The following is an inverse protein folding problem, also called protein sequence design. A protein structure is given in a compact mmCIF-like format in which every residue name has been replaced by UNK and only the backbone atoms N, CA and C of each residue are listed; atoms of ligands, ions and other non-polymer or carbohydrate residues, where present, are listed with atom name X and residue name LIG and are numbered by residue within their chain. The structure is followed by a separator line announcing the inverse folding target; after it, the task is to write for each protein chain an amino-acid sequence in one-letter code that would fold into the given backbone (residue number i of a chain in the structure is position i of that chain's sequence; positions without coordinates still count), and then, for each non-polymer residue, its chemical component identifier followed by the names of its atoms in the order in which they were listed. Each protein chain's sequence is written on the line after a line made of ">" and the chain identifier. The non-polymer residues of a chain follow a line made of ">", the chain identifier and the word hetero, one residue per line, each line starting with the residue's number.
data_IF_568712367268
#
_entry.id   IF_568712367268
#
_cell.length_a   1.000
_cell.length_b   1.000
_cell.length_c   1.000
_cell.angle_alpha   90.00
_cell.angle_beta   90.00
_cell.angle_gamma   90.00
#
_symmetry.space_group_name_H-M   'P 1'
#
loop_
_entity.id
_entity.type
_entity.pdbx_description
1 polymer ?
#
# COMPACT_ATOMS: atom_id res chain seq x y z
N UNK A 1 -6.43 17.27 -25.39
CA UNK A 1 -6.15 18.46 -24.81
C UNK A 1 -4.89 18.91 -24.07
N UNK A 2 -3.89 19.74 -24.04
CA UNK A 2 -3.14 19.80 -23.09
C UNK A 2 -3.49 20.17 -21.75
N UNK A 3 -2.83 19.83 -20.60
CA UNK A 3 -3.05 20.16 -19.18
C UNK A 3 -2.45 21.10 -18.58
N UNK A 4 -1.36 21.87 -19.29
CA UNK A 4 -0.82 22.76 -18.93
C UNK A 4 -0.74 24.01 -20.59
N UNK A 5 -0.02 24.96 -19.73
CA UNK A 5 -0.17 25.91 -20.88
C UNK A 5 1.41 26.64 -20.78
N UNK A 6 1.74 27.41 -22.08
CA UNK A 6 2.96 27.72 -21.71
C UNK A 6 3.16 28.82 -20.79
N UNK A 7 1.92 29.76 -20.51
CA UNK A 7 1.81 30.96 -19.48
C UNK A 7 1.87 30.25 -18.40
N UNK A 8 1.70 28.95 -17.76
CA UNK A 8 2.04 28.21 -16.74
C UNK A 8 3.46 27.84 -16.90
N UNK A 9 4.31 27.80 -17.65
CA UNK A 9 5.28 27.62 -17.70
C UNK A 9 6.40 28.43 -17.02
N UNK A 10 5.62 29.93 -17.29
CA UNK A 10 6.45 30.93 -17.82
C UNK A 10 5.72 31.51 -16.23
N UNK A 11 5.13 30.81 -15.11
CA UNK A 11 5.09 31.06 -13.95
C UNK A 11 6.14 30.30 -12.82
N UNK A 12 6.50 29.49 -13.54
CA UNK A 12 7.83 28.50 -12.94
C UNK A 12 8.91 28.77 -13.08
N UNK A 13 9.18 29.39 -14.13
CA UNK A 13 10.95 30.19 -15.10
C UNK A 13 10.61 31.12 -15.70
N UNK A 14 11.44 32.10 -15.83
CA UNK A 14 11.71 33.23 -16.50
C UNK A 14 11.04 32.61 -17.89
N UNK A 15 10.49 33.93 -18.59
CA UNK A 15 10.73 34.02 -20.26
C UNK A 15 12.22 33.41 -20.79
N UNK A 16 13.19 34.27 -20.38
CA UNK A 16 14.43 34.33 -21.45
C UNK A 16 15.06 32.62 -20.76
N UNK A 17 14.64 32.32 -19.54
CA UNK A 17 14.86 30.53 -19.38
C UNK A 17 14.22 30.05 -20.48
N UNK A 18 12.96 30.60 -20.13
CA UNK A 18 12.51 29.06 -21.05
C UNK A 18 12.53 29.37 -22.34
N UNK A 19 12.89 30.66 -23.09
CA UNK A 19 13.83 30.68 -24.35
C UNK A 19 15.13 29.63 -24.57
N UNK A 20 16.10 30.01 -23.94
CA UNK A 20 16.91 29.43 -24.12
C UNK A 20 17.29 27.70 -24.04
N UNK A 21 15.92 27.82 -23.15
CA UNK A 21 15.80 25.66 -23.49
C UNK A 21 14.98 25.39 -24.60
N UNK A 22 14.45 26.35 -25.23
CA UNK A 22 13.03 25.61 -26.29
C UNK A 22 13.98 26.47 -27.92
N UNK A 23 14.51 27.75 -27.57
CA UNK A 23 14.63 28.24 -29.11
C UNK A 23 16.27 27.60 -29.51
N UNK A 24 16.73 28.02 -30.60
CA UNK A 24 18.25 27.50 -30.86
C UNK A 24 18.76 29.60 -31.42
N UNK A 25 17.81 30.29 -31.07
CA UNK A 25 18.46 31.66 -31.51
C UNK A 25 17.31 32.49 -30.89
N UNK A 26 17.75 33.86 -30.00
CA UNK A 26 16.38 34.73 -29.51
C UNK A 26 16.04 34.47 -28.33
N UNK A 27 15.08 35.82 -27.59
CA UNK A 27 14.87 36.07 -26.57
C UNK A 27 13.29 35.55 -26.71
N UNK A 28 13.17 34.77 -27.73
CA UNK A 28 11.35 34.13 -27.59
C UNK A 28 11.49 32.65 -27.55
N UNK A 29 10.69 31.80 -26.65
CA UNK A 29 10.11 30.74 -26.55
C UNK A 29 9.68 29.97 -28.13
N UNK A 30 10.18 28.84 -28.38
CA UNK A 30 10.21 28.27 -29.50
C UNK A 30 8.97 27.33 -28.91
N UNK A 31 7.68 27.74 -29.45
CA UNK A 31 6.12 27.25 -29.10
C UNK A 31 6.22 25.77 -29.67
N UNK A 32 6.88 25.22 -30.59
CA UNK A 32 6.51 23.70 -30.84
C UNK A 32 7.15 22.85 -29.67
N UNK A 33 8.60 23.52 -29.53
CA UNK A 33 9.41 22.61 -28.79
C UNK A 33 8.50 22.69 -27.27
N UNK A 34 7.92 24.07 -26.65
CA UNK A 34 7.17 23.83 -25.78
C UNK A 34 5.62 23.06 -25.90
N UNK A 35 5.18 22.75 -27.28
CA UNK A 35 4.49 22.23 -26.98
C UNK A 35 4.47 20.69 -27.32
N UNK A 36 5.66 20.33 -27.63
CA UNK A 36 6.05 18.96 -27.80
C UNK A 36 6.41 18.25 -25.71
N UNK A 37 7.06 19.42 -25.41
CA UNK A 37 7.35 19.13 -23.96
C UNK A 37 5.88 18.62 -23.01
N UNK A 38 5.12 19.60 -23.34
CA UNK A 38 3.75 19.41 -22.47
C UNK A 38 2.68 17.99 -22.82
N UNK A 39 2.97 17.42 -24.11
CA UNK A 39 2.23 16.65 -25.09
C UNK A 39 2.79 15.49 -24.64
N UNK A 40 4.14 15.80 -24.27
CA UNK A 40 5.02 14.45 -23.90
C UNK A 40 4.61 14.50 -22.44
N UNK A 41 4.44 15.14 -21.27
CA UNK A 41 4.04 15.44 -19.79
C UNK A 41 2.48 14.69 -19.79
N UNK A 42 2.01 15.14 -20.53
CA UNK A 42 0.44 15.10 -20.72
C UNK A 42 0.62 13.06 -21.08
N UNK A 43 1.23 12.87 -22.08
CA UNK A 43 1.12 11.41 -22.55
C UNK A 43 1.32 10.41 -21.18
N UNK A 44 2.72 10.85 -20.31
CA UNK A 44 2.76 10.41 -19.01
C UNK A 44 2.44 10.10 -18.25
N UNK A 45 0.82 11.30 -17.38
CA UNK A 45 0.11 11.11 -17.16
C UNK A 45 -0.87 10.84 -17.67
N UNK A 46 -1.34 10.40 -18.60
CA UNK A 46 -2.62 9.62 -19.45
C UNK A 46 -2.46 8.39 -19.19
N UNK A 47 -0.97 7.92 -19.03
CA UNK A 47 -0.79 6.63 -19.11
C UNK A 47 -0.82 6.05 -17.41
N UNK A 48 -0.45 6.82 -16.71
CA UNK A 48 -0.69 6.03 -15.24
C UNK A 48 -1.72 6.23 -14.99
N UNK A 49 -2.55 7.47 -15.21
CA UNK A 49 -3.43 7.69 -14.49
C UNK A 49 -5.15 6.85 -15.04
N UNK A 50 -4.73 6.79 -16.75
CA UNK A 50 -5.97 5.59 -17.44
C UNK A 50 -6.40 4.59 -16.82
N UNK A 51 -5.78 3.72 -15.85
CA UNK A 51 -6.50 2.96 -15.29
C UNK A 51 -7.51 3.00 -14.26
N UNK A 52 -7.79 4.20 -13.94
CA UNK A 52 -8.74 4.53 -12.75
C UNK A 52 -9.15 5.99 -13.13
N UNK A 53 -8.73 6.53 -13.97
CA UNK A 53 -9.72 7.90 -14.59
C UNK A 53 -9.98 7.96 -15.73
N UNK A 54 -10.75 8.59 -16.47
CA UNK A 54 -11.23 8.83 -17.82
C UNK A 54 -10.25 10.06 -18.10
N UNK A 55 -8.95 9.65 -19.10
CA UNK A 55 -8.57 10.22 -19.67
C UNK A 55 -9.02 10.32 -20.86
N UNK A 56 -8.07 11.65 -22.01
CA UNK A 56 -7.60 12.97 -21.16
C UNK A 56 -8.45 13.74 -20.12
N UNK A 57 -8.45 14.35 -19.16
CA UNK A 57 -8.53 14.62 -18.03
C UNK A 57 -9.50 16.22 -18.39
N UNK A 58 -11.28 16.27 -18.39
CA UNK A 58 -11.98 17.26 -18.65
C UNK A 58 -13.08 17.37 -17.65
N UNK A 59 -12.95 18.82 -16.82
CA UNK A 59 -12.43 19.87 -16.91
C UNK A 59 -10.93 19.12 -16.49
N UNK A 60 -9.72 20.31 -16.40
CA UNK A 60 -8.55 19.47 -16.01
C UNK A 60 -8.11 20.24 -14.21
N UNK A 61 -7.82 19.21 -13.77
CA UNK A 61 -7.43 19.36 -12.53
C UNK A 61 -6.41 20.32 -11.99
N UNK A 62 -6.43 21.52 -10.84
CA UNK A 62 -5.44 21.97 -10.76
C UNK A 62 -4.19 21.60 -10.55
N UNK A 63 -3.82 20.01 -10.17
CA UNK A 63 -3.09 19.28 -9.39
C UNK A 63 -2.88 18.57 -10.81
N UNK A 64 -3.10 18.15 -11.83
CA UNK A 64 -2.41 17.40 -13.20
C UNK A 64 -1.99 18.61 -13.66
N UNK A 65 -2.92 19.74 -14.07
CA UNK A 65 -2.27 21.10 -14.55
C UNK A 65 -0.70 21.38 -13.74
N UNK A 66 -0.57 21.27 -12.20
CA UNK A 66 0.71 21.53 -11.89
C UNK A 66 1.39 20.67 -12.19
N UNK A 67 1.21 19.44 -12.38
CA UNK A 67 1.99 18.03 -12.51
C UNK A 67 2.76 17.88 -14.07
N UNK A 68 1.98 18.57 -14.76
CA UNK A 68 2.21 18.26 -16.73
C UNK A 68 3.17 19.74 -16.70
N UNK A 69 2.95 20.62 -16.02
CA UNK A 69 4.23 21.96 -16.15
C UNK A 69 5.17 21.18 -14.87
N UNK A 70 5.39 20.62 -13.89
CA UNK A 70 6.82 20.65 -13.17
C UNK A 70 7.40 18.88 -14.56
N UNK A 71 7.01 18.37 -14.86
CA UNK A 71 7.05 17.15 -16.17
C UNK A 71 7.82 17.72 -17.08
N UNK A 72 7.28 19.25 -17.90
CA UNK A 72 7.09 19.88 -18.90
C UNK A 72 8.71 20.26 -18.94
N UNK A 73 8.53 20.97 -17.83
CA UNK A 73 9.90 21.86 -17.77
C UNK A 73 11.04 21.12 -17.10
N UNK A 74 11.29 19.86 -16.84
CA UNK A 74 12.18 18.75 -16.69
C UNK A 74 12.47 18.56 -18.00
N UNK A 75 11.47 18.04 -18.90
CA UNK A 75 11.93 17.60 -20.41
C UNK A 75 12.35 18.83 -21.14
N UNK A 76 12.26 19.92 -20.52
CA UNK A 76 13.04 21.26 -21.71
C UNK A 76 14.52 20.96 -21.33
N UNK A 77 14.64 20.80 -20.16
CA UNK A 77 16.12 21.22 -19.11
C UNK A 77 16.95 19.81 -19.30
N UNK A 78 16.02 18.37 -19.93
CA UNK A 78 16.94 17.09 -20.65
C UNK A 78 17.00 16.92 -21.84
N UNK A 79 16.22 18.10 -22.74
CA UNK A 79 16.56 18.36 -23.98
C UNK A 79 17.99 19.13 -24.49
N UNK A 80 18.14 19.78 -23.53
CA UNK A 80 19.26 20.99 -22.96
C UNK A 80 20.32 20.10 -22.37
N UNK A 81 20.65 18.39 -21.93
CA UNK A 81 21.48 18.05 -21.32
C UNK A 81 21.78 18.61 -19.59
N UNK A 82 20.86 19.73 -19.46
CA UNK A 82 21.16 20.88 -18.37
C UNK A 82 19.82 20.54 -17.18
N UNK A 83 19.64 19.71 -16.58
CA UNK A 83 18.80 19.59 -15.50
C UNK A 83 19.37 19.58 -14.25
N UNK A 84 19.04 21.24 -13.67
CA UNK A 84 18.92 21.56 -12.21
C UNK A 84 18.61 20.25 -11.39
N UNK A 85 19.27 20.10 -10.07
CA UNK A 85 18.64 19.20 -8.90
C UNK A 85 17.35 19.07 -8.25
N UNK A 86 16.80 20.64 -8.78
CA UNK A 86 15.75 21.01 -8.05
C UNK A 86 14.29 19.98 -9.03
N UNK A 87 14.49 20.58 -10.43
CA UNK A 87 13.84 19.94 -11.35
C UNK A 87 14.01 18.51 -11.57
N UNK A 88 14.89 18.06 -11.49
CA UNK A 88 14.66 16.55 -10.74
C UNK A 88 14.44 16.09 -9.95
N UNK A 89 14.33 16.38 -8.59
CA UNK A 89 13.51 16.33 -8.29
C UNK A 89 12.21 16.47 -7.98
N UNK A 90 11.56 17.10 -8.29
CA UNK A 90 9.82 17.74 -9.13
C UNK A 90 9.82 16.37 -9.47
N UNK A 91 10.49 16.56 -11.07
CA UNK A 91 10.17 15.09 -11.55
C UNK A 91 10.17 13.94 -10.91
N UNK A 92 11.32 13.08 -10.06
CA UNK A 92 10.97 12.15 -9.18
C UNK A 92 10.11 12.27 -8.48
N UNK A 93 9.62 13.56 -7.79
CA UNK A 93 8.36 13.85 -6.90
C UNK A 93 6.88 13.52 -7.41
N UNK A 94 6.61 13.76 -8.88
CA UNK A 94 5.61 13.64 -9.82
C UNK A 94 5.56 12.43 -9.88
N UNK A 95 6.47 11.59 -10.91
CA UNK A 95 6.02 10.35 -11.12
C UNK A 95 5.54 9.46 -9.88
N UNK A 96 6.25 9.57 -8.55
CA UNK A 96 6.24 9.03 -6.83
C UNK A 96 4.71 8.96 -6.81
N UNK A 97 4.30 10.11 -6.83
CA UNK A 97 2.76 10.95 -6.86
C UNK A 97 2.04 10.27 -7.82
N UNK A 98 2.11 10.35 -9.05
CA UNK A 98 1.36 9.85 -10.73
C UNK A 98 1.58 8.00 -9.93
N UNK A 99 2.32 6.98 -9.83
CA UNK A 99 2.64 5.91 -9.37
C UNK A 99 1.54 5.64 -8.04
N UNK A 100 1.81 6.57 -6.98
CA UNK A 100 0.35 6.51 -6.18
C UNK A 100 -0.96 6.71 -6.62
N UNK A 101 -1.28 7.33 -7.31
CA UNK A 101 -2.52 7.80 -8.54
C UNK A 101 -2.80 6.71 -8.85
N UNK A 102 -1.86 5.78 -9.57
CA UNK A 102 -1.97 4.44 -10.64
C UNK A 102 -2.73 3.35 -9.57
N UNK A 103 -1.73 3.29 -7.99
CA UNK A 103 -1.95 2.36 -7.18
C UNK A 103 -3.02 2.46 -6.62
N UNK A 104 -3.15 3.58 -6.39
CA UNK A 104 -4.96 4.15 -5.48
C UNK A 104 -4.11 4.86 -4.35
N UNK A 105 -3.09 5.01 -4.31
CA UNK A 105 -2.87 5.58 -2.70
C UNK A 105 -2.77 7.13 -2.68
N UNK A 106 -3.65 7.86 -3.66
CA UNK A 106 -3.57 9.21 -3.92
C UNK A 106 -4.76 9.56 -4.96
N UNK A 107 -5.17 10.72 -4.42
CA UNK A 107 -6.73 10.89 -5.29
C UNK A 107 -6.46 12.41 -6.68
N UNK A 108 -6.95 12.08 -7.21
CA UNK A 108 -7.09 13.63 -8.00
C UNK A 108 -8.14 14.26 -7.78
N UNK A 109 -7.66 15.40 -6.66
CA UNK A 109 -9.30 16.02 -6.33
C UNK A 109 -9.65 16.73 -7.71
N UNK A 110 -11.08 16.90 -7.96
CA UNK A 110 -11.41 17.58 -9.18
C UNK A 110 -11.27 17.46 -10.54
N UNK A 111 -11.34 15.91 -10.89
CA UNK A 111 -10.92 15.46 -11.71
C UNK A 111 -12.44 14.39 -12.36
N UNK A 112 -13.27 15.70 -13.55
CA UNK A 112 -14.19 15.04 -13.54
C UNK A 112 -14.59 13.70 -14.13
N UNK A 113 -15.50 12.94 -13.73
CA UNK A 113 -15.27 11.62 -13.59
C UNK A 113 -14.93 10.94 -12.34
N UNK A 114 -15.80 11.33 -11.54
CA UNK A 114 -16.00 10.44 -9.81
C UNK A 114 -15.91 8.92 -10.52
N UNK A 115 -14.69 7.96 -10.14
CA UNK A 115 -14.76 6.97 -9.98
C UNK A 115 -16.71 6.30 -10.43
N UNK A 116 -16.73 5.12 -10.63
CA UNK A 116 -17.90 4.79 -10.33
C UNK A 116 -17.77 4.01 -8.71
N UNK A 117 -18.66 4.72 -7.93
CA UNK A 117 -18.43 4.54 -6.11
C UNK A 117 -18.47 2.67 -6.43
N UNK A 118 -17.28 2.77 -6.08
CA UNK A 118 -16.58 1.44 -6.14
C UNK A 118 -16.30 1.80 -4.58
N UNK A 119 -16.40 0.76 -3.49
CA UNK A 119 -17.10 0.81 -2.21
C UNK A 119 -16.59 2.01 -1.98
N UNK A 120 -16.85 2.87 -1.15
CA UNK A 120 -16.15 4.28 -0.07
C UNK A 120 -15.12 3.72 0.45
N UNK A 121 -13.99 4.02 0.03
CA UNK A 121 -12.30 3.82 0.79
C UNK A 121 -13.03 4.31 2.63
N UNK A 122 -13.27 3.38 2.94
CA UNK A 122 -13.82 2.40 4.00
C UNK A 122 -12.36 3.53 5.01
N UNK A 123 -12.04 4.06 5.66
CA UNK A 123 -10.74 4.41 7.14
C UNK A 123 -10.61 3.58 7.02
N UNK A 124 -9.66 2.88 6.51
CA UNK A 124 -9.15 1.20 7.17
C UNK A 124 -9.05 1.35 8.29
N UNK A 125 -9.76 0.77 9.23
CA UNK A 125 -9.69 0.75 10.67
C UNK A 125 -9.41 -0.96 11.08
N UNK A 126 -8.19 -0.18 12.12
CA UNK A 126 -7.56 -1.82 12.31
C UNK A 126 -8.37 -2.55 12.73
N UNK A 127 -9.84 -2.67 12.44
CA UNK A 127 -11.11 -3.51 13.31
C UNK A 127 -10.79 -3.90 11.87
N UNK A 128 -11.18 -3.54 10.58
CA UNK A 128 -11.25 -4.08 9.72
C UNK A 128 -10.52 -4.80 8.64
N UNK A 129 -9.17 -4.55 8.87
CA UNK A 129 -7.84 -5.52 9.11
C UNK A 129 -8.14 -7.14 9.89
N UNK A 130 -8.64 -6.62 11.10
CA UNK A 130 -8.77 -8.00 12.15
C UNK A 130 -9.78 -8.52 11.35
N UNK A 131 -11.33 -7.66 11.07
CA UNK A 131 -12.30 -8.88 10.17
C UNK A 131 -11.92 -9.45 9.19
N UNK A 132 -10.61 -9.46 7.98
CA UNK A 132 -10.11 -9.60 7.10
C UNK A 132 -9.53 -10.76 7.35
N UNK A 133 -8.80 -10.70 8.22
CA UNK A 133 -7.83 -11.44 9.28
C UNK A 133 -8.31 -13.33 9.59
N UNK A 134 -9.14 -12.46 10.19
CA UNK A 134 -10.12 -13.96 11.23
C UNK A 134 -11.04 -14.58 10.00
N UNK A 135 -11.37 -13.42 9.26
CA UNK A 135 -12.06 -14.36 8.25
C UNK A 135 -11.37 -15.61 7.29
N UNK A 136 -10.19 -14.66 6.76
CA UNK A 136 -9.39 -15.52 5.72
C UNK A 136 -8.69 -16.89 6.51
N UNK A 137 -8.53 -16.77 8.27
CA UNK A 137 -8.18 -17.94 8.81
C UNK A 137 -9.19 -18.53 8.90
N UNK A 138 -9.93 -18.29 8.84
CA UNK A 138 -11.32 -19.69 9.44
C UNK A 138 -11.61 -20.03 8.16
N UNK A 139 -11.60 -19.43 6.91
CA UNK A 139 -12.15 -19.82 5.25
C UNK A 139 -10.84 -20.99 5.38
N UNK A 140 -9.36 -20.63 5.67
CA UNK A 140 -8.47 -21.52 5.12
C UNK A 140 -8.46 -22.67 6.16
N UNK A 141 -8.37 -22.34 7.48
CA UNK A 141 -8.66 -23.52 9.01
C UNK A 141 -9.89 -24.00 9.11
N UNK A 142 -10.80 -23.67 9.02
CA UNK A 142 -12.02 -23.77 9.46
C UNK A 142 -12.31 -25.72 10.02
N UNK A 143 -11.72 -26.75 9.44
CA UNK A 143 -11.83 -27.63 8.86
C UNK A 143 -10.70 -28.32 9.94
N UNK A 144 -9.45 -27.85 10.05
CA UNK A 144 -8.40 -27.65 10.68
C UNK A 144 -8.38 -27.80 12.55
N UNK A 145 -8.74 -26.58 12.41
CA UNK A 145 -9.30 -25.71 13.90
C UNK A 145 -10.82 -25.86 14.39
N UNK A 146 -10.92 -26.09 15.57
CA UNK A 146 -11.87 -25.95 16.43
C UNK A 146 -12.17 -24.23 16.92
N UNK A 147 -11.22 -23.91 17.07
CA UNK A 147 -11.77 -22.69 17.31
C UNK A 147 -10.61 -21.44 16.58
N UNK A 148 -11.22 -20.42 15.68
CA UNK A 148 -10.03 -18.84 15.16
C UNK A 148 -11.19 -17.86 15.88
N UNK A 149 -10.25 -16.96 16.79
CA UNK A 149 -10.63 -16.11 17.58
C UNK A 149 -9.54 -14.78 17.25
N UNK A 150 -10.10 -13.68 17.53
CA UNK A 150 -9.00 -12.47 18.25
C UNK A 150 -9.30 -12.54 19.93
N UNK A 151 -8.10 -12.32 20.39
CA UNK A 151 -7.48 -12.73 21.89
C UNK A 151 -6.94 -11.30 22.00
N UNK A 152 -7.15 -10.50 23.07
CA UNK A 152 -6.64 -9.42 23.54
C UNK A 152 -6.55 -9.64 25.58
N UNK A 153 -4.96 -9.96 25.81
CA UNK A 153 -4.69 -10.70 27.08
C UNK A 153 -3.54 -11.34 27.48
N UNK A 154 -3.90 -12.07 28.58
CA UNK A 154 -2.62 -13.25 28.75
C UNK A 154 -3.18 -14.48 28.09
N UNK A 155 -2.76 -14.70 26.97
CA UNK A 155 -3.50 -15.83 25.92
C UNK A 155 -2.97 -17.25 26.83
N UNK A 156 -1.60 -17.21 27.83
CA UNK A 156 -0.97 -18.03 28.85
C UNK A 156 -2.14 -18.62 29.78
N UNK A 157 -2.80 -17.82 30.65
CA UNK A 157 -3.71 -17.69 31.57
C UNK A 157 -5.50 -18.72 30.71
N UNK A 158 -5.26 -17.69 29.86
CA UNK A 158 -7.09 -18.27 29.10
C UNK A 158 -6.74 -20.20 28.81
N UNK A 159 -5.54 -19.86 28.13
CA UNK A 159 -5.90 -21.34 27.45
C UNK A 159 -5.42 -22.34 28.94
N UNK A 160 -5.14 -22.34 30.46
CA UNK A 160 -4.74 -23.49 31.35
C UNK A 160 -6.51 -22.80 31.92
N UNK A 161 -7.26 -22.07 32.03
CA UNK A 161 -8.79 -21.78 32.36
C UNK A 161 -9.84 -22.68 31.19
N UNK A 162 -9.15 -23.53 29.73
CA UNK A 162 -9.49 -23.96 28.97
C UNK A 162 -11.13 -23.07 28.39
N UNK A 163 -10.55 -21.74 28.09
CA UNK A 163 -11.63 -20.80 27.51
C UNK A 163 -12.11 -21.41 25.84
N UNK A 164 -10.44 -21.80 25.38
CA UNK A 164 -10.96 -22.18 23.62
C UNK A 164 -10.99 -23.83 23.65
N UNK A 165 -11.61 -24.34 22.82
CA UNK A 165 -11.17 -25.62 21.63
C UNK A 165 -10.74 -25.69 21.28
N UNK A 166 -9.44 -26.77 21.72
CA UNK A 166 -8.61 -26.77 20.71
C UNK A 166 -8.49 -28.11 19.83
N UNK A 167 -7.67 -27.83 18.17
CA UNK A 167 -6.94 -27.15 17.77
C UNK A 167 -7.80 -25.34 17.73
N UNK A 168 -6.81 -24.70 18.02
CA UNK A 168 -7.07 -23.41 18.40
C UNK A 168 -6.28 -22.18 17.48
N UNK A 169 -6.71 -20.87 16.33
CA UNK A 169 -5.47 -20.78 16.27
C UNK A 169 -6.18 -19.06 16.36
N UNK A 170 -5.03 -18.27 17.32
CA UNK A 170 -5.93 -16.71 18.19
C UNK A 170 -5.13 -15.92 17.41
N UNK A 171 -5.78 -14.94 16.97
CA UNK A 171 -5.22 -13.58 16.47
C UNK A 171 -5.04 -12.49 17.76
N UNK A 172 -3.38 -11.85 17.53
CA UNK A 172 -3.10 -11.06 19.18
C UNK A 172 -2.50 -9.96 18.17
N UNK A 173 -2.74 -8.69 18.46
CA UNK A 173 -2.37 -7.34 17.85
C UNK A 173 -1.62 -6.64 19.24
N UNK A 174 -0.41 -6.53 18.51
CA UNK A 174 0.71 -5.77 19.37
C UNK A 174 0.30 -4.06 18.82
N UNK A 175 0.74 -3.53 19.94
CA UNK A 175 0.72 -1.88 19.89
C UNK A 175 1.22 -1.28 18.38
N UNK A 176 0.99 -0.30 18.16
CA UNK A 176 0.68 0.21 16.60
C UNK A 176 1.78 1.26 16.90
N UNK A 177 2.28 1.23 15.65
CA UNK A 177 3.49 2.38 15.21
C UNK A 177 3.08 3.40 14.10
N UNK A 178 2.40 4.49 14.52
CA UNK A 178 2.19 5.94 13.83
C UNK A 178 3.55 5.97 13.40
N UNK A 179 3.60 6.69 12.29
CA UNK A 179 4.89 7.44 12.19
C UNK A 179 3.77 8.53 11.18
N UNK A 180 4.40 9.93 11.41
CA UNK A 180 3.53 10.77 10.59
C UNK A 180 4.56 11.20 9.47
N UNK A 181 3.71 11.21 8.48
CA UNK A 181 5.10 10.87 7.36
C UNK A 181 4.31 12.35 5.96
N UNK A 182 3.19 13.13 6.81
CA UNK A 182 2.94 14.20 5.61
C UNK A 182 1.38 15.08 7.25
N UNK A 183 1.63 16.34 6.40
CA UNK A 183 0.07 16.84 7.03
C UNK A 183 -0.47 16.42 6.49
N UNK A 184 -2.09 15.33 7.01
CA UNK A 184 -3.16 14.75 6.96
C UNK A 184 -2.92 13.53 6.70
N UNK A 185 -1.77 12.95 6.73
CA UNK A 185 -1.56 11.38 6.13
C UNK A 185 -0.42 10.54 7.43
N UNK A 186 -0.74 9.26 7.64
CA UNK A 186 0.08 8.41 8.41
C UNK A 186 0.17 7.17 7.63
N UNK A 187 2.07 6.65 8.08
CA UNK A 187 1.82 5.49 7.93
C UNK A 187 1.78 4.05 9.16
N UNK A 188 1.00 3.67 8.84
CA UNK A 188 0.70 3.05 10.03
C UNK A 188 0.65 1.42 10.15
N UNK A 189 1.90 1.52 10.64
CA UNK A 189 2.32 -0.03 10.83
C UNK A 189 2.11 -0.52 11.80
N UNK A 190 1.09 -2.03 11.58
CA UNK A 190 0.77 -3.08 12.47
C UNK A 190 1.25 -4.30 11.91
N UNK A 191 1.56 -4.71 13.42
CA UNK A 191 2.46 -5.78 14.00
C UNK A 191 1.02 -6.49 14.92
N UNK A 192 1.25 -8.06 14.16
CA UNK A 192 0.43 -8.87 14.98
C UNK A 192 0.94 -10.08 15.21
N UNK A 193 0.22 -11.25 15.92
CA UNK A 193 0.97 -12.28 16.88
C UNK A 193 -0.30 -13.53 16.41
N UNK A 194 -0.49 -14.69 15.33
CA UNK A 194 -1.02 -15.64 15.07
C UNK A 194 -0.24 -17.06 16.31
N UNK A 195 -1.42 -16.65 17.31
CA UNK A 195 -1.03 -18.03 18.28
C UNK A 195 -1.88 -19.53 17.42
N UNK A 196 -0.82 -20.89 17.72
CA UNK A 196 -1.42 -21.64 17.24
C UNK A 196 -1.64 -22.50 18.26
N UNK A 197 -2.26 -22.80 19.17
CA UNK A 197 -2.49 -23.65 20.38
C UNK A 197 -3.08 -25.12 20.13
N UNK A 198 -2.43 -26.66 20.72
CA UNK A 198 -2.70 -27.58 20.07
C UNK A 198 -2.51 -28.56 21.60
N UNK A 199 -3.18 -29.94 21.24
CA UNK A 199 -2.73 -30.78 22.59
C UNK A 199 -1.95 -31.87 21.79
N UNK A 200 -0.58 -32.02 21.95
CA UNK A 200 0.13 -32.89 21.41
C UNK A 200 -0.69 -33.93 21.49
N UNK A 201 -0.61 -35.37 20.60
CA UNK A 201 -1.02 -36.61 20.53
C UNK A 201 0.31 -37.20 21.27
N UNK A 202 -0.43 -38.22 22.03
CA UNK A 202 1.26 -39.38 23.18
C UNK A 202 1.62 -40.04 21.53
N UNK A 203 2.86 -39.82 21.33
CA UNK A 203 3.66 -40.22 19.90
C UNK A 203 4.68 -39.06 19.66
N UNK A 204 5.80 -39.39 19.65
CA UNK A 204 6.12 -37.85 19.78
C UNK A 204 7.20 -37.25 18.25
N UNK A 205 6.60 -37.96 17.28
CA UNK A 205 7.58 -37.83 15.80
C UNK A 205 6.13 -37.45 14.53
N UNK A 206 5.96 -39.15 14.37
CA UNK A 206 4.39 -38.69 13.62
C UNK A 206 3.57 -37.71 13.19
N UNK A 207 2.79 -37.74 14.75
CA UNK A 207 1.98 -36.71 15.01
C UNK A 207 1.88 -35.03 14.26
N UNK A 208 3.16 -34.70 14.12
CA UNK A 208 3.62 -34.03 13.30
C UNK A 208 3.30 -33.22 11.78
N UNK A 209 2.96 -34.43 11.01
CA UNK A 209 3.12 -34.54 10.01
C UNK A 209 1.34 -35.11 9.81
N UNK A 210 0.64 -36.03 10.79
CA UNK A 210 -0.84 -35.59 10.66
C UNK A 210 -1.99 -34.95 10.24
N UNK A 211 -3.17 -34.80 9.37
CA UNK A 211 -4.25 -34.15 9.35
C UNK A 211 -4.16 -33.64 10.71
N UNK A 212 -4.30 -32.39 10.77
CA UNK A 212 -4.38 -31.79 12.43
C UNK A 212 -3.49 -31.22 12.56
N UNK A 213 -2.39 -31.53 12.54
CA UNK A 213 -1.02 -31.15 13.36
C UNK A 213 -1.08 -30.06 13.40
N UNK A 214 0.27 -29.47 14.15
CA UNK A 214 0.55 -28.03 14.18
C UNK A 214 1.15 -27.76 12.66
N UNK A 215 2.37 -28.13 12.23
CA UNK A 215 2.66 -27.86 10.96
C UNK A 215 1.30 -27.66 9.84
N UNK A 216 0.73 -28.38 9.77
CA UNK A 216 -0.20 -28.41 8.71
C UNK A 216 -1.20 -26.87 8.89
N UNK A 217 -1.44 -26.80 10.51
CA UNK A 217 -2.03 -25.24 10.65
C UNK A 217 -1.10 -24.43 10.35
N UNK A 218 -0.07 -23.88 10.81
CA UNK A 218 1.16 -23.29 10.93
C UNK A 218 0.99 -23.16 8.92
N UNK A 219 0.73 -23.81 7.81
CA UNK A 219 1.16 -24.11 6.71
C UNK A 219 -0.41 -23.39 6.32
N UNK A 220 -0.97 -23.81 6.05
CA UNK A 220 -2.76 -23.12 6.32
C UNK A 220 -2.95 -21.66 7.04
N UNK A 221 -1.98 -21.23 7.91
CA UNK A 221 -1.81 -19.88 8.46
C UNK A 221 -1.01 -18.98 7.68
N UNK A 222 0.06 -19.53 6.90
CA UNK A 222 1.12 -19.06 5.92
C UNK A 222 0.05 -18.80 4.77
N UNK A 223 -0.40 -20.03 4.34
CA UNK A 223 -1.36 -19.47 2.95
C UNK A 223 -2.67 -18.79 2.96
N UNK A 224 -2.99 -18.50 4.33
CA UNK A 224 -4.30 -17.66 4.08
C UNK A 224 -3.29 -16.44 4.37
N UNK A 225 -2.05 -16.15 5.04
CA UNK A 225 -1.87 -14.72 5.30
C UNK A 225 -0.70 -14.06 4.45
N UNK A 226 0.39 -14.91 4.29
CA UNK A 226 1.35 -14.54 3.83
C UNK A 226 1.29 -14.47 2.18
N UNK A 227 2.28 -13.13 2.16
CA UNK A 227 1.80 -12.35 0.65
C UNK A 227 0.35 -11.80 0.22
N UNK A 228 -0.56 -12.13 1.22
CA UNK A 228 -2.04 -11.96 1.03
C UNK A 228 -2.03 -10.06 1.22
N UNK A 229 -2.66 -9.32 0.62
CA UNK A 229 -3.35 -8.32 1.21
C UNK A 229 -5.07 -8.59 1.61
N UNK A 230 -5.67 -9.36 1.44
CA UNK A 230 -6.95 -10.07 1.25
C UNK A 230 -7.84 -8.58 0.69
N UNK A 231 -7.80 -8.31 -0.01
CA UNK A 231 -8.40 -7.47 -0.61
C UNK A 231 -8.45 -5.95 -0.18
N UNK A 232 -7.66 -5.69 0.86
CA UNK A 232 -7.36 -4.55 1.65
C UNK A 232 -6.49 -3.48 1.19
N UNK A 233 -6.61 -2.69 1.15
CA UNK A 233 -5.23 -1.22 0.44
C UNK A 233 -4.02 -1.34 1.75
N UNK A 234 -3.22 -2.17 1.74
CA UNK A 234 -2.45 -2.89 2.45
C UNK A 234 -1.55 -2.80 1.91
N UNK A 235 -0.59 -3.03 2.65
CA UNK A 235 0.88 -3.30 2.23
C UNK A 235 0.82 -5.74 2.12
N UNK A 236 1.33 -6.12 1.45
CA UNK A 236 0.48 -7.65 1.80
C UNK A 236 1.20 -8.40 2.92
N UNK A 237 0.57 -8.96 3.70
CA UNK A 237 0.77 -9.71 4.96
C UNK A 237 2.68 -10.19 4.80
N UNK A 238 3.37 -9.64 5.76
CA UNK A 238 4.94 -10.27 5.80
C UNK A 238 4.81 -10.92 6.60
N UNK A 239 5.66 -12.46 6.74
CA UNK A 239 5.84 -13.26 8.32
C UNK A 239 7.41 -13.02 9.10
N UNK A 240 7.20 -11.83 9.94
CA UNK A 240 8.74 -11.76 10.41
C UNK A 240 9.47 -12.66 11.27
N UNK A 241 8.72 -13.66 11.44
CA UNK A 241 8.73 -14.82 12.59
C UNK A 241 7.99 -15.80 12.70
N UNK A 242 8.70 -17.01 12.78
CA UNK A 242 8.14 -18.34 13.34
C UNK A 242 8.31 -19.20 14.50
N UNK A 243 7.89 -19.16 15.39
CA UNK A 243 8.83 -20.25 16.62
C UNK A 243 7.63 -20.89 17.79
N UNK A 244 8.31 -21.72 18.19
CA UNK A 244 7.46 -22.49 19.02
C UNK A 244 7.35 -21.82 20.65
N UNK A 245 6.80 -21.18 21.42
CA UNK A 245 6.52 -20.56 22.37
C UNK A 245 6.30 -21.46 23.25
N UNK A 246 5.80 -22.25 23.63
CA UNK A 246 5.06 -23.27 24.85
C UNK A 246 5.15 -24.65 24.05
N UNK A 247 5.80 -25.35 24.49
CA UNK A 247 5.82 -27.12 24.16
C UNK A 247 5.87 -27.78 25.91
N UNK A 248 4.79 -28.68 25.80
CA UNK A 248 5.01 -29.25 27.03
C UNK A 248 4.10 -29.91 26.72
N UNK A 249 3.98 -31.50 27.49
CA UNK A 249 3.21 -32.50 27.29
C UNK A 249 1.82 -32.49 27.07
N UNK A 250 1.28 -31.44 27.28
CA UNK A 250 -0.04 -31.65 27.44
C UNK A 250 -0.46 -30.21 26.32
N UNK A 251 -0.01 -29.28 25.89
CA UNK A 251 -0.39 -28.54 25.54
C UNK A 251 1.01 -27.85 24.71
N UNK A 252 0.84 -27.77 23.40
CA UNK A 252 2.04 -26.79 22.10
C UNK A 252 1.25 -25.71 21.64
N UNK A 253 2.21 -24.49 21.50
CA UNK A 253 2.21 -23.42 21.40
C UNK A 253 3.08 -22.74 20.25
N UNK A 254 2.71 -22.51 19.10
CA UNK A 254 3.73 -21.78 18.42
C UNK A 254 3.08 -20.39 18.23
N UNK A 255 4.17 -19.21 17.40
CA UNK A 255 3.41 -17.93 17.50
C UNK A 255 4.21 -17.30 16.36
N UNK A 256 3.64 -17.24 15.06
CA UNK A 256 3.80 -16.68 13.99
C UNK A 256 3.76 -15.20 14.01
N UNK A 257 4.35 -14.24 13.71
CA UNK A 257 4.72 -12.73 13.98
C UNK A 257 4.66 -12.29 12.47
N UNK A 258 3.39 -11.53 12.27
CA UNK A 258 3.44 -10.77 10.76
C UNK A 258 2.96 -9.33 10.70
N UNK A 259 3.50 -8.78 10.10
CA UNK A 259 3.67 -7.49 10.13
C UNK A 259 2.60 -6.99 8.29
N UNK A 260 2.00 -5.51 8.27
CA UNK A 260 1.22 -4.93 7.46
C UNK A 260 1.90 -3.33 7.49
N UNK A 261 1.36 -2.49 6.94
CA UNK A 261 1.56 -1.03 6.58
C UNK A 261 0.51 -0.51 5.99
N UNK A 262 -0.39 -0.02 6.48
CA UNK A 262 -1.29 1.03 5.48
C UNK A 262 -1.13 2.20 6.01
N UNK A 263 -1.67 2.60 4.76
CA UNK A 263 -2.20 4.56 4.56
C UNK A 263 -3.25 5.07 5.53
N UNK A 264 -2.74 5.84 6.69
CA UNK A 264 -4.12 6.38 7.01
C UNK A 264 -4.22 7.72 6.89
N UNK A 265 -5.49 8.27 6.11
CA UNK A 265 -5.74 9.63 6.29
C UNK A 265 -6.74 10.52 7.07
N UNK A 266 -6.15 11.83 7.41
CA UNK A 266 -6.84 12.28 8.77
C UNK A 266 -7.71 13.37 7.77
#
# INVERSE_FOLDING_TARGET
>A
MAYCTQDDLLTMIPQAELAALTAEAGDEPDGQVVAEAIARADAEIDAACGLRYAVPFSPVPERVKSLSADLAVYHLYSRRGVAPEVWRQKYKDALAFLKQVAGGQATLAGAGGEPPAGPLMADLSWSAVEEAVLGALQAGLGSLVQTVASHQGNWLEDLQSQAWRLPAVLVRWRQTREEQVAMGSADLTLDFSILIAVRPFRGEAEARLQEGGIYQILEGVRRALWHQDLGLDITPFSLEKEEPWLTTRELAVYGAEYRTSLVKNF
#
